data_IF_570584556100
#
_entry.id   IF_570584556100
#
_cell.length_a   1.000
_cell.length_b   1.000
_cell.length_c   1.000
_cell.angle_alpha   90.00
_cell.angle_beta   90.00
_cell.angle_gamma   90.00
#
_symmetry.space_group_name_H-M   'P 1'
#
loop_
_entity.id
_entity.type
_entity.pdbx_description
1 polymer ?
#
# COMPACT_ATOMS: atom_id res chain seq x y z
N UNK A 1 7.09 29.53 -4.54
CA UNK A 1 7.05 29.01 -3.58
C UNK A 1 5.25 28.23 -3.33
N UNK A 2 4.53 29.59 -3.43
CA UNK A 2 3.22 29.56 -3.03
C UNK A 2 2.72 28.15 -3.83
N UNK A 3 2.89 27.81 -4.56
CA UNK A 3 2.28 26.40 -5.60
C UNK A 3 2.75 25.35 -5.09
N UNK A 4 4.29 25.55 -5.06
CA UNK A 4 4.91 24.12 -4.11
C UNK A 4 4.60 23.70 -3.03
N UNK A 5 3.91 24.77 -2.15
CA UNK A 5 3.56 24.02 -0.95
C UNK A 5 2.12 23.67 -1.09
N UNK A 6 1.43 24.04 -1.81
CA UNK A 6 -0.16 23.98 -2.46
C UNK A 6 -0.55 22.31 -3.15
N UNK A 7 0.79 21.91 -3.85
CA UNK A 7 0.79 21.27 -4.40
C UNK A 7 1.80 20.03 -4.82
N UNK A 8 2.56 19.84 -3.95
CA UNK A 8 4.03 19.12 -3.26
C UNK A 8 3.34 17.28 -3.57
N UNK A 9 2.38 17.30 -2.97
CA UNK A 9 2.18 15.44 -3.29
C UNK A 9 1.58 15.32 -4.72
N UNK A 10 1.29 15.96 -5.44
CA UNK A 10 0.41 16.09 -6.49
C UNK A 10 2.27 16.05 -7.50
N UNK A 11 3.39 16.52 -7.44
CA UNK A 11 4.50 16.98 -7.65
C UNK A 11 5.45 15.49 -7.67
N UNK A 12 4.84 14.99 -6.22
CA UNK A 12 5.88 14.27 -5.97
C UNK A 12 5.21 12.95 -6.87
N UNK A 13 3.94 12.80 -6.92
CA UNK A 13 3.45 11.45 -7.46
C UNK A 13 3.62 11.40 -9.46
N UNK A 14 3.73 12.57 -9.88
CA UNK A 14 3.88 13.13 -11.05
C UNK A 14 5.37 13.10 -11.91
N UNK A 15 6.26 13.06 -10.26
CA UNK A 15 7.49 13.11 -10.70
C UNK A 15 7.94 11.41 -10.84
N UNK A 16 7.26 10.60 -9.63
CA UNK A 16 7.13 9.14 -9.74
C UNK A 16 6.71 8.30 -10.75
N UNK A 17 5.55 9.32 -11.14
CA UNK A 17 5.02 8.59 -13.21
C UNK A 17 6.06 9.02 -13.86
N UNK A 18 6.56 9.99 -13.99
CA UNK A 18 7.52 9.81 -15.28
C UNK A 18 8.99 8.71 -14.97
N UNK A 19 9.52 8.46 -13.51
CA UNK A 19 10.32 7.73 -13.93
C UNK A 19 9.62 6.14 -13.71
N UNK A 20 8.61 5.92 -13.68
CA UNK A 20 8.00 4.78 -13.55
C UNK A 20 7.58 4.35 -15.35
N UNK A 21 7.31 5.38 -15.99
CA UNK A 21 7.44 5.30 -17.23
C UNK A 21 8.65 5.00 -18.54
N UNK A 22 9.69 5.57 -17.57
CA UNK A 22 11.18 5.09 -18.44
C UNK A 22 11.57 2.98 -18.15
N UNK A 23 10.77 2.55 -17.46
CA UNK A 23 11.17 1.13 -16.79
C UNK A 23 9.67 0.12 -17.15
N UNK A 24 8.80 0.90 -17.73
CA UNK A 24 7.46 -0.34 -18.29
C UNK A 24 7.39 -1.31 -19.35
N UNK A 25 6.87 -2.26 -18.78
CA UNK A 25 7.00 -2.83 -19.63
C UNK A 25 6.28 -2.80 -21.37
N UNK A 26 6.62 -3.34 -22.32
CA UNK A 26 6.21 -2.95 -23.64
C UNK A 26 4.99 -4.07 -23.96
N UNK A 27 5.07 -5.12 -22.78
CA UNK A 27 3.73 -6.30 -23.03
C UNK A 27 3.65 -7.06 -22.06
N UNK A 28 3.50 -8.06 -22.03
CA UNK A 28 3.57 -9.14 -21.02
C UNK A 28 4.79 -9.46 -20.17
N UNK A 29 4.43 -9.85 -19.19
CA UNK A 29 5.74 -10.04 -18.35
C UNK A 29 5.30 -11.41 -17.64
N UNK A 30 6.36 -12.04 -16.84
CA UNK A 30 5.89 -13.41 -15.66
C UNK A 30 4.68 -13.63 -15.22
N UNK A 31 4.43 -14.39 -14.02
CA UNK A 31 3.47 -15.08 -13.24
C UNK A 31 2.32 -14.29 -13.63
N UNK A 32 1.45 -13.74 -13.73
CA UNK A 32 -0.23 -13.42 -13.87
C UNK A 32 -0.81 -12.56 -14.60
N UNK A 33 0.75 -11.39 -15.16
CA UNK A 33 0.00 -10.48 -15.76
C UNK A 33 -0.45 -10.43 -17.31
N UNK A 34 -0.57 -11.97 -17.79
CA UNK A 34 -1.09 -11.97 -19.09
C UNK A 34 -2.10 -12.33 -19.11
N UNK A 35 -2.79 -12.96 -17.41
CA UNK A 35 -4.34 -13.70 -17.18
C UNK A 35 -4.94 -12.44 -16.87
N UNK A 36 -4.45 -11.37 -16.01
CA UNK A 36 -4.76 -10.28 -15.55
C UNK A 36 -4.97 -9.05 -16.27
N UNK A 37 -4.53 -8.98 -17.84
CA UNK A 37 -4.61 -8.17 -18.69
C UNK A 37 -5.46 -8.93 -19.44
N UNK A 38 -6.08 -10.45 -19.77
CA UNK A 38 -7.17 -10.75 -20.30
C UNK A 38 -8.46 -10.42 -19.65
N UNK A 39 -8.27 -10.35 -18.53
CA UNK A 39 -9.39 -10.45 -17.80
C UNK A 39 -9.89 -9.50 -17.15
N UNK A 40 -8.97 -7.96 -17.53
CA UNK A 40 -9.42 -6.67 -17.78
C UNK A 40 -9.74 -6.30 -18.98
N UNK A 41 -9.46 -6.89 -20.02
CA UNK A 41 -9.88 -6.57 -21.26
C UNK A 41 -11.38 -7.32 -21.61
N UNK A 42 -11.59 -8.40 -21.25
CA UNK A 42 -12.45 -9.40 -21.40
C UNK A 42 -13.81 -9.24 -20.37
N UNK A 43 -13.59 -8.92 -18.85
CA UNK A 43 -14.09 -8.76 -17.77
C UNK A 43 -14.38 -9.81 -17.77
N UNK A 44 -13.26 -10.49 -17.15
CA UNK A 44 -13.39 -12.32 -17.27
C UNK A 44 -13.38 -12.50 -15.79
N UNK A 45 -12.88 -13.80 -15.05
CA UNK A 45 -12.56 -13.79 -13.74
C UNK A 45 -11.31 -14.43 -13.08
N UNK A 46 -10.62 -13.77 -12.76
CA UNK A 46 -9.14 -14.13 -12.59
C UNK A 46 -9.37 -15.28 -11.73
N UNK A 47 -8.06 -16.22 -11.49
CA UNK A 47 -7.23 -17.07 -10.42
C UNK A 47 -7.90 -16.41 -8.75
N UNK A 48 -8.57 -16.94 -8.04
CA UNK A 48 -8.44 -16.33 -6.69
C UNK A 48 -7.43 -15.43 -6.04
N UNK A 49 -8.01 -14.66 -5.04
CA UNK A 49 -9.37 -14.11 -4.99
C UNK A 49 -10.62 -13.59 -5.38
N UNK A 50 -10.13 -13.52 -6.91
CA UNK A 50 -10.84 -13.02 -7.80
C UNK A 50 -10.96 -11.64 -8.25
N UNK A 51 -10.50 -10.70 -7.39
CA UNK A 51 -9.95 -9.35 -7.43
C UNK A 51 -11.12 -8.63 -7.90
N UNK A 52 -12.43 -8.44 -7.94
CA UNK A 52 -13.10 -7.85 -8.77
C UNK A 52 -13.04 -6.46 -9.42
N UNK A 53 -13.14 -5.93 -8.02
CA UNK A 53 -12.61 -4.62 -7.92
C UNK A 53 -11.60 -4.26 -9.27
N UNK A 54 -10.57 -4.98 -9.04
CA UNK A 54 -9.19 -5.02 -9.94
C UNK A 54 -9.56 -4.59 -11.67
N UNK A 55 -10.24 -6.28 -11.67
CA UNK A 55 -10.72 -6.40 -12.75
C UNK A 55 -11.79 -5.32 -13.76
N UNK A 56 -13.21 -4.99 -13.04
CA UNK A 56 -13.60 -4.05 -13.31
C UNK A 56 -13.59 -2.52 -13.85
N UNK A 57 -12.32 -2.09 -12.66
CA UNK A 57 -11.59 -0.25 -13.02
C UNK A 57 -10.86 -0.74 -14.70
N UNK A 58 -10.24 -1.94 -14.55
CA UNK A 58 -8.76 -2.38 -15.20
C UNK A 58 -9.95 -2.05 -17.19
N UNK A 59 -11.32 -3.21 -16.86
CA UNK A 59 -12.09 -3.53 -18.08
C UNK A 59 -12.78 -2.07 -18.33
N UNK A 60 -13.00 -1.35 -17.40
CA UNK A 60 -13.55 0.40 -17.87
C UNK A 60 -11.98 1.19 -18.27
N UNK A 61 -11.23 1.24 -17.71
CA UNK A 61 -10.04 2.23 -18.66
C UNK A 61 -10.10 0.95 -20.28
N UNK A 62 -9.59 -0.19 -20.22
CA UNK A 62 -9.54 -0.70 -21.56
C UNK A 62 -10.34 -0.32 -22.49
N UNK A 63 -11.33 0.73 -22.37
CA UNK A 63 -12.56 0.89 -23.17
C UNK A 63 -12.07 2.15 -23.43
N UNK A 64 -10.80 3.37 -23.02
CA UNK A 64 -10.59 4.17 -23.32
C UNK A 64 -9.70 3.69 -24.48
N UNK A 65 -10.26 4.56 -26.04
CA UNK A 65 -9.72 4.46 -27.10
C UNK A 65 -7.90 5.32 -26.90
N UNK A 66 -7.03 4.71 -26.45
CA UNK A 66 -5.46 5.10 -26.35
C UNK A 66 -4.91 4.70 -27.82
N UNK A 67 -4.01 5.25 -28.16
CA UNK A 67 -3.35 4.36 -29.26
C UNK A 67 -2.08 3.38 -29.26
N UNK A 68 -2.55 2.65 -28.33
CA UNK A 68 -1.51 1.36 -27.65
C UNK A 68 -1.93 0.19 -27.51
N UNK A 69 -1.21 -0.38 -27.65
CA UNK A 69 -1.33 -2.00 -27.33
C UNK A 69 -2.55 -2.19 -25.69
N UNK A 70 -3.46 -2.85 -26.16
CA UNK A 70 -4.33 -3.31 -24.46
C UNK A 70 -3.50 -3.69 -23.34
N UNK A 71 -2.18 -4.50 -23.52
CA UNK A 71 -1.49 -4.89 -22.43
C UNK A 71 -0.47 -3.41 -21.78
N UNK A 72 0.33 -2.61 -22.94
CA UNK A 72 0.80 -1.72 -22.56
C UNK A 72 -0.34 -1.07 -21.72
N UNK A 73 -1.58 -0.28 -22.19
CA UNK A 73 -2.42 0.42 -21.41
C UNK A 73 -2.62 -0.25 -19.77
N UNK A 74 -2.37 -1.16 -19.75
CA UNK A 74 -2.91 -1.84 -18.34
C UNK A 74 -1.36 -1.68 -17.39
N UNK A 75 -0.63 -1.91 -18.34
CA UNK A 75 0.69 -1.45 -17.73
C UNK A 75 1.02 -0.16 -17.47
N UNK A 76 0.16 0.24 -17.97
CA UNK A 76 0.34 2.30 -17.86
C UNK A 76 -0.96 2.55 -16.66
N UNK A 77 -1.93 1.70 -16.61
CA UNK A 77 -2.61 1.66 -15.39
C UNK A 77 -2.01 1.46 -14.36
N UNK A 78 -1.08 0.30 -13.88
CA UNK A 78 -0.86 -0.27 -12.80
C UNK A 78 0.06 1.20 -12.59
N UNK A 79 1.31 1.40 -13.82
CA UNK A 79 1.92 3.33 -12.95
C UNK A 79 1.56 4.26 -12.66
N UNK A 80 -0.21 4.58 -13.17
CA UNK A 80 -1.07 5.44 -13.01
C UNK A 80 -1.06 5.19 -11.36
N UNK A 81 -1.72 3.70 -11.04
CA UNK A 81 -2.07 3.72 -9.56
C UNK A 81 -0.77 3.54 -8.66
N UNK A 82 0.50 3.29 -8.73
CA UNK A 82 1.14 3.48 -8.00
C UNK A 82 1.52 4.79 -7.90
N UNK A 83 1.81 5.63 -8.79
CA UNK A 83 2.20 7.32 -8.74
C UNK A 83 0.99 7.95 -8.04
N UNK A 84 -0.46 7.84 -8.27
CA UNK A 84 -1.36 8.14 -7.05
C UNK A 84 -1.15 7.45 -5.97
N UNK A 85 -0.48 6.63 -5.46
CA UNK A 85 -0.46 6.06 -4.04
C UNK A 85 1.10 6.42 -3.42
N UNK A 86 2.53 6.85 -4.41
CA UNK A 86 2.85 8.15 -3.77
C UNK A 86 2.33 9.49 -3.46
N UNK A 87 1.30 9.45 -4.35
CA UNK A 87 1.13 11.24 -3.83
C UNK A 87 0.29 11.40 -2.40
N UNK A 88 -0.83 9.80 -2.70
CA UNK A 88 -2.02 9.78 -1.10
C UNK A 88 -0.24 10.05 -0.09
N UNK A 89 0.13 8.40 -0.32
CA UNK A 89 1.46 8.80 0.96
C UNK A 89 2.02 9.98 1.23
N UNK A 90 2.80 10.88 0.07
CA UNK A 90 3.16 12.04 0.49
C UNK A 90 2.34 13.03 1.03
N UNK A 91 0.94 12.94 1.00
CA UNK A 91 0.08 13.97 1.49
C UNK A 91 -0.20 13.33 2.88
N UNK A 92 -0.41 11.72 3.54
CA UNK A 92 -0.85 11.56 4.40
C UNK A 92 0.38 11.58 5.25
N UNK A 93 1.45 11.35 4.94
CA UNK A 93 2.86 12.22 5.63
C UNK A 93 3.29 13.38 6.26
N UNK A 94 2.77 13.98 5.21
CA UNK A 94 2.80 15.91 5.83
C UNK A 94 1.63 15.67 7.21
N UNK A 95 0.16 15.36 6.51
CA UNK A 95 -1.46 14.90 7.75
C UNK A 95 -0.20 14.61 8.94
N UNK A 96 0.31 13.48 8.95
CA UNK A 96 1.22 13.11 10.01
C UNK A 96 2.15 13.79 11.09
N UNK A 97 2.96 14.64 10.43
CA UNK A 97 3.61 15.66 10.96
C UNK A 97 2.98 16.56 11.49
N UNK A 98 2.19 17.48 10.48
CA UNK A 98 1.09 18.42 11.46
C UNK A 98 0.05 18.28 12.43
N UNK A 99 -0.35 16.78 12.50
CA UNK A 99 -0.62 16.46 13.81
C UNK A 99 -0.18 15.71 14.88
N UNK A 100 1.15 15.80 15.08
CA UNK A 100 2.10 15.10 15.91
C UNK A 100 1.77 15.45 17.39
N UNK A 101 0.67 16.38 17.87
CA UNK A 101 0.47 16.36 19.35
C UNK A 101 -0.48 15.07 19.39
N UNK A 102 -1.45 15.14 18.55
CA UNK A 102 -2.59 13.89 18.33
C UNK A 102 -1.99 12.45 19.02
N UNK A 103 -1.19 12.61 18.59
CA UNK A 103 -0.15 10.89 18.15
C UNK A 103 0.59 10.85 19.55
N UNK A 104 0.92 11.80 20.24
CA UNK A 104 1.39 11.43 22.07
C UNK A 104 0.37 11.23 22.86
N UNK A 105 0.98 9.75 23.60
CA UNK A 105 0.93 10.16 25.12
C UNK A 105 0.31 11.39 26.13
N UNK A 106 -0.54 11.92 26.42
CA UNK A 106 -0.97 12.69 27.57
C UNK A 106 -0.38 12.23 28.63
N UNK A 107 0.80 12.60 29.96
CA UNK A 107 0.96 12.06 31.27
C UNK A 107 -0.12 12.74 31.62
N UNK A 108 -1.53 12.29 31.88
CA UNK A 108 -2.11 12.43 33.17
C UNK A 108 -1.37 12.47 34.49
N UNK A 109 -1.30 13.69 34.90
CA UNK A 109 -0.28 13.87 35.99
C UNK A 109 -1.61 13.12 37.18
N UNK A 110 -1.28 11.91 37.83
CA UNK A 110 -1.99 11.79 38.77
C UNK A 110 -1.75 12.87 39.82
N UNK A 111 -3.08 13.81 40.30
CA UNK A 111 -2.90 14.55 40.90
C UNK A 111 -3.23 13.89 42.44
N UNK A 112 -3.03 13.50 42.84
CA UNK A 112 -2.55 12.54 44.64
C UNK A 112 -4.72 12.65 44.61
N UNK A 113 -5.53 12.34 44.71
CA UNK A 113 -6.67 12.23 45.36
C UNK A 113 -6.48 11.79 47.08
N UNK A 114 -5.73 12.95 47.46
CA UNK A 114 -5.49 12.64 48.82
C UNK A 114 -5.48 14.21 49.79
N UNK A 115 -7.05 14.86 49.79
CA UNK A 115 -7.08 15.89 50.67
C UNK A 115 -6.48 17.10 50.27
N UNK A 116 -7.34 18.02 50.10
CA UNK A 116 -7.91 19.41 50.72
C UNK A 116 -8.63 19.84 50.29
N UNK A 117 -10.46 20.29 50.65
CA UNK A 117 -10.72 21.36 50.03
C UNK A 117 -10.03 22.74 50.17
N UNK A 118 -10.96 23.55 49.55
CA UNK A 118 -10.40 25.26 48.95
C UNK A 118 -9.34 25.67 48.38
N UNK A 119 -9.13 25.98 47.31
CA UNK A 119 -9.26 27.33 46.65
C UNK A 119 -9.77 27.15 45.05
N UNK A 120 -10.60 27.63 44.96
CA UNK A 120 -11.31 27.71 42.70
C UNK A 120 -10.46 28.96 42.83
N UNK A 121 -9.46 28.80 42.10
CA UNK A 121 -8.80 29.80 40.56
C UNK A 121 -7.10 29.16 40.46
N UNK A 122 -6.80 28.38 40.33
CA UNK A 122 -5.56 27.76 40.10
C UNK A 122 -5.54 26.99 38.63
N UNK A 123 -5.52 28.10 37.64
CA UNK A 123 -5.29 27.74 35.96
C UNK A 123 -4.22 26.57 36.11
N UNK A 124 -4.43 25.40 36.16
CA UNK A 124 -4.14 24.13 35.79
C UNK A 124 -3.24 24.61 34.57
N UNK A 125 -1.87 24.80 34.63
CA UNK A 125 -1.22 24.84 33.58
C UNK A 125 -0.97 23.38 32.66
N UNK A 126 -0.88 23.51 31.40
CA UNK A 126 -0.81 22.20 30.88
C UNK A 126 0.66 21.31 30.74
N UNK A 127 0.84 20.38 30.82
CA UNK A 127 1.58 19.67 31.13
C UNK A 127 3.21 19.94 29.78
N UNK A 128 4.49 20.43 29.79
CA UNK A 128 4.83 20.54 28.60
C UNK A 128 5.07 18.81 28.16
N UNK A 129 4.38 18.95 27.16
CA UNK A 129 4.32 17.66 25.86
C UNK A 129 5.73 18.26 25.08
N UNK A 130 6.79 17.22 24.90
CA UNK A 130 8.00 17.23 24.22
C UNK A 130 7.20 17.77 23.05
N UNK A 131 6.62 18.92 22.31
CA UNK A 131 6.50 19.55 21.06
C UNK A 131 7.46 19.86 20.76
N UNK A 132 7.81 19.34 19.14
CA UNK A 132 8.87 19.90 18.28
C UNK A 132 8.00 20.75 17.11
N UNK A 133 8.53 22.07 17.37
CA UNK A 133 8.14 23.27 16.70
C UNK A 133 9.02 23.05 15.09
N UNK A 134 8.17 22.21 13.92
CA UNK A 134 8.56 22.10 12.98
C UNK A 134 8.07 23.23 11.89
N UNK A 135 8.72 24.21 11.18
CA UNK A 135 8.43 24.73 9.46
C UNK A 135 7.49 23.82 9.25
N UNK A 136 6.86 24.32 7.93
CA UNK A 136 5.76 23.74 7.40
C UNK A 136 6.58 23.13 6.32
N UNK A 137 7.53 24.11 5.97
CA UNK A 137 9.00 23.94 4.93
C UNK A 137 9.67 22.36 5.09
N UNK A 138 9.73 22.25 5.99
CA UNK A 138 10.47 20.58 6.64
C UNK A 138 9.30 19.82 6.80
N UNK A 139 8.42 19.84 7.12
CA UNK A 139 7.28 19.08 7.01
C UNK A 139 7.07 18.72 5.22
N UNK A 140 7.14 19.41 4.39
CA UNK A 140 6.66 19.50 2.97
C UNK A 140 7.99 18.47 2.26
N UNK A 141 9.02 18.98 2.76
CA UNK A 141 10.59 18.06 2.11
C UNK A 141 10.96 16.72 2.98
N UNK A 142 10.77 16.65 4.03
CA UNK A 142 10.44 15.06 4.46
C UNK A 142 9.32 14.21 4.58
N UNK A 143 8.02 14.79 3.72
CA UNK A 143 7.16 13.96 3.09
C UNK A 143 7.50 13.85 1.45
N UNK A 144 7.79 14.97 0.82
CA UNK A 144 8.28 14.52 -0.87
C UNK A 144 9.28 13.16 -0.49
N UNK A 145 10.37 13.69 0.16
CA UNK A 145 11.27 12.64 -0.04
C UNK A 145 11.18 11.34 0.48
N UNK A 146 10.40 11.50 1.27
CA UNK A 146 9.97 10.04 2.57
C UNK A 146 8.81 9.28 0.69
N UNK A 147 7.87 10.29 0.44
CA UNK A 147 7.47 9.70 -0.65
C UNK A 147 7.79 9.37 -1.88
N UNK A 148 9.13 9.82 -2.33
CA UNK A 148 10.34 9.00 -3.17
C UNK A 148 10.86 8.02 -2.99
N UNK A 149 11.53 7.92 -1.59
CA UNK A 149 11.79 6.66 -0.64
C UNK A 149 11.23 5.47 -0.84
N UNK A 150 9.58 5.45 -1.09
CA UNK A 150 8.95 4.73 -1.35
C UNK A 150 9.07 4.38 -2.48
N UNK A 151 8.64 4.91 -3.83
CA UNK A 151 8.69 5.25 -5.18
C UNK A 151 9.60 4.81 -5.55
N UNK A 152 10.56 4.62 -5.15
CA UNK A 152 12.55 4.08 -5.85
C UNK A 152 12.28 2.89 -4.51
N UNK A 153 11.50 2.13 -3.83
CA UNK A 153 11.86 0.59 -3.47
C UNK A 153 11.37 -0.17 -4.46
N UNK A 154 12.82 -1.06 -4.21
CA UNK A 154 12.42 -2.06 -5.54
C UNK A 154 11.20 -2.49 -6.06
N UNK A 155 10.53 -3.19 -4.66
CA UNK A 155 9.34 -4.36 -4.89
C UNK A 155 8.26 -3.39 -5.26
N UNK A 156 7.84 -1.62 -4.65
CA UNK A 156 7.01 -1.17 -5.40
C UNK A 156 7.13 -0.68 -6.52
N UNK A 157 8.30 -0.15 -7.28
CA UNK A 157 8.37 0.20 -8.25
C UNK A 157 8.31 -1.12 -9.50
N UNK A 158 8.51 -2.06 -9.26
CA UNK A 158 8.37 -2.99 -9.81
C UNK A 158 6.87 -3.44 -10.08
N UNK A 159 5.56 -3.23 -8.77
CA UNK A 159 4.40 -3.11 -9.20
C UNK A 159 4.02 -2.02 -10.38
N UNK A 160 4.58 -0.90 -10.53
CA UNK A 160 4.69 -0.16 -11.65
C UNK A 160 4.91 -0.24 -12.90
N UNK A 161 5.38 -1.45 -13.29
CA UNK A 161 5.94 -1.82 -14.62
C UNK A 161 4.96 -2.65 -15.59
N UNK A 162 4.40 -3.56 -14.83
CA UNK A 162 3.63 -4.29 -15.56
C UNK A 162 1.74 -4.19 -14.74
N UNK A 163 0.76 -4.91 -15.36
CA UNK A 163 -0.32 -5.22 -14.86
C UNK A 163 -0.08 -6.14 -13.90
N UNK A 164 -0.37 -6.24 -12.54
CA UNK A 164 -0.73 -6.96 -11.34
C UNK A 164 -1.78 -6.05 -10.42
N UNK A 165 -2.18 -7.16 -9.75
CA UNK A 165 -3.36 -6.56 -8.74
C UNK A 165 -2.86 -5.79 -7.53
N UNK A 166 -1.70 -5.72 -7.26
CA UNK A 166 -0.56 -5.17 -6.26
C UNK A 166 -1.06 -3.65 -6.47
N UNK A 167 -0.37 -3.17 -7.73
CA UNK A 167 -0.87 -1.69 -7.97
C UNK A 167 -2.07 -0.83 -7.51
N UNK A 168 -2.98 -1.55 -7.75
CA UNK A 168 -4.03 -1.26 -7.58
C UNK A 168 -4.41 -1.37 -5.70
N UNK A 169 -3.89 -2.60 -5.39
CA UNK A 169 -3.64 -2.50 -3.74
C UNK A 169 -2.78 -1.23 -3.20
N UNK A 170 -1.69 -0.93 -3.45
CA UNK A 170 -0.71 -0.35 -2.88
C UNK A 170 -1.63 1.30 -2.78
N UNK A 171 -2.30 1.67 -4.14
CA UNK A 171 -3.26 2.45 -4.30
C UNK A 171 -3.92 2.75 -2.79
N UNK A 172 -5.12 1.52 -2.71
CA UNK A 172 -6.49 1.55 -1.75
C UNK A 172 -5.41 1.37 -0.06
N UNK A 173 -4.66 0.86 0.11
CA UNK A 173 -4.24 0.80 0.95
C UNK A 173 -3.34 2.37 1.30
N UNK A 174 -2.88 2.81 0.71
CA UNK A 174 -2.41 4.45 0.97
C UNK A 174 -3.65 5.22 0.98
N UNK A 175 -4.69 4.82 0.23
CA UNK A 175 -6.08 5.69 0.82
C UNK A 175 -6.68 5.31 2.09
N UNK A 176 -6.62 3.90 2.70
CA UNK A 176 -6.94 3.37 4.14
C UNK A 176 -6.49 4.32 5.04
N UNK A 177 -4.95 4.38 5.24
CA UNK A 177 -4.29 4.74 5.84
C UNK A 177 -4.69 6.44 5.76
N UNK A 178 -4.57 7.05 4.64
CA UNK A 178 -4.95 8.63 5.09
C UNK A 178 -6.11 8.63 5.16
N UNK A 179 -7.22 7.60 4.81
CA UNK A 179 -8.81 8.24 5.73
C UNK A 179 -8.90 7.59 7.38
N UNK A 180 -8.28 6.44 7.98
CA UNK A 180 -7.63 6.77 8.79
C UNK A 180 -7.02 6.95 9.45
N UNK A 181 -5.88 8.06 9.43
CA UNK A 181 -5.55 9.54 9.88
C UNK A 181 -5.78 10.10 9.81
N UNK A 182 -6.95 10.84 9.03
CA UNK A 182 -8.35 11.86 9.17
C UNK A 182 -9.15 11.48 9.99
N UNK A 183 -9.74 10.35 10.21
CA UNK A 183 -10.52 9.67 11.24
C UNK A 183 -10.33 10.30 12.49
N UNK A 184 -8.62 9.63 12.92
CA UNK A 184 -7.78 9.88 13.98
C UNK A 184 -8.37 11.60 14.25
N UNK A 185 -7.35 12.02 13.62
CA UNK A 185 -6.87 13.47 13.65
C UNK A 185 -8.26 14.53 13.79
N UNK A 186 -8.93 14.21 12.83
CA UNK A 186 -9.93 15.53 12.36
C UNK A 186 -11.61 15.03 13.10
N UNK A 187 -11.62 13.91 13.89
CA UNK A 187 -13.06 13.70 13.92
C UNK A 187 -13.48 14.27 15.07
N UNK A 188 -14.63 14.85 15.13
CA UNK A 188 -15.03 15.29 16.17
C UNK A 188 -15.84 14.53 17.63
N UNK A 189 -15.65 14.72 19.15
CA UNK A 189 -15.93 14.06 19.89
C UNK A 189 -17.61 14.26 19.85
N UNK A 190 -18.12 15.64 19.52
CA UNK A 190 -19.53 15.79 19.73
C UNK A 190 -20.42 14.91 18.87
N UNK A 191 -19.97 14.31 17.52
CA UNK A 191 -20.81 13.61 16.78
C UNK A 191 -21.11 12.06 17.14
N UNK A 192 -21.94 11.36 16.83
CA UNK A 192 -22.31 10.12 17.11
C UNK A 192 -20.85 9.22 16.16
N UNK A 193 -21.22 9.85 15.12
CA UNK A 193 -19.90 9.04 14.20
C UNK A 193 -19.47 10.26 13.24
N UNK A 194 -18.44 10.24 13.01
CA UNK A 194 -17.90 11.07 11.99
C UNK A 194 -17.54 10.84 10.26
N UNK A 195 -17.70 11.63 9.77
CA UNK A 195 -17.64 11.47 7.77
C UNK A 195 -16.76 10.27 7.81
N UNK A 196 -15.26 10.51 8.27
CA UNK A 196 -13.63 10.03 7.76
C UNK A 196 -14.20 8.22 8.49
N UNK A 197 -14.72 8.34 9.51
CA UNK A 197 -14.80 6.80 9.98
C UNK A 197 -15.84 5.72 8.95
N UNK A 198 -16.58 6.68 8.39
CA UNK A 198 -17.64 5.99 7.39
C UNK A 198 -16.51 5.86 5.95
N UNK A 199 -16.13 6.89 5.87
CA UNK A 199 -15.01 6.87 4.54
C UNK A 199 -14.45 5.37 4.73
N UNK A 200 -13.63 5.64 5.87
CA UNK A 200 -12.66 4.41 6.11
C UNK A 200 -13.08 3.23 6.11
N UNK A 201 -14.84 3.04 6.57
CA UNK A 201 -15.37 1.52 6.30
C UNK A 201 -15.53 1.13 5.01
N UNK A 202 -15.89 2.24 3.86
CA UNK A 202 -15.85 2.29 2.60
C UNK A 202 -14.60 1.33 2.04
N UNK A 203 -13.94 2.65 2.36
CA UNK A 203 -12.32 2.64 1.81
C UNK A 203 -11.57 1.02 1.65
N UNK A 204 -11.91 0.41 3.25
CA UNK A 204 -11.67 -0.87 3.66
C UNK A 204 -12.44 -2.21 3.06
N UNK A 205 -13.47 -1.54 2.32
CA UNK A 205 -14.20 -2.73 1.77
C UNK A 205 -13.76 -2.90 0.55
N UNK A 206 -13.38 -1.70 -0.36
CA UNK A 206 -12.63 -1.78 -1.50
C UNK A 206 -11.40 -2.25 -1.18
N UNK A 207 -10.75 -2.10 -0.29
CA UNK A 207 -9.56 -2.81 -0.48
C UNK A 207 -9.44 -4.53 -0.27
N UNK A 208 -10.64 -4.90 0.49
CA UNK A 208 -10.68 -6.08 0.73
C UNK A 208 -11.24 -7.12 -0.55
N UNK A 209 -12.08 -5.74 -1.47
CA UNK A 209 -12.56 -6.67 -2.64
C UNK A 209 -11.31 -6.52 -3.99
N UNK A 210 -10.48 -6.40 -3.04
CA UNK A 210 -8.99 -5.63 -4.71
C UNK A 210 -8.02 -6.98 -3.98
N UNK A 211 -7.41 -6.93 -2.50
CA UNK A 211 -6.89 -8.09 -2.50
C UNK A 211 -6.67 -8.63 -0.93
N UNK A 212 -6.60 -9.59 -0.06
CA UNK A 212 -6.62 -10.12 1.20
C UNK A 212 -5.53 -9.66 2.17
N UNK A 213 -4.96 -9.19 1.40
CA UNK A 213 -3.87 -8.89 2.62
C UNK A 213 -4.25 -7.29 3.23
N UNK A 214 -5.13 -6.70 2.53
CA UNK A 214 -6.21 -5.82 3.05
C UNK A 214 -5.62 -5.55 4.55
N UNK A 215 -6.20 -7.08 5.53
CA UNK A 215 -6.11 -7.49 6.88
C UNK A 215 -4.86 -7.30 7.38
N UNK A 216 -4.09 -7.24 7.22
CA UNK A 216 -2.45 -6.97 7.55
C UNK A 216 -2.52 -5.56 8.16
N UNK A 217 -3.72 -4.69 8.09
CA UNK A 217 -3.56 -3.73 8.57
C UNK A 217 -4.57 -3.17 9.80
N UNK A 218 -5.53 -4.36 9.78
CA UNK A 218 -6.91 -4.56 10.88
C UNK A 218 -5.70 -4.48 12.26
N UNK A 219 -5.41 -5.02 12.73
CA UNK A 219 -4.16 -4.93 13.85
C UNK A 219 -4.00 -3.23 14.62
N UNK A 220 -3.34 -2.91 13.40
CA UNK A 220 -2.97 -1.55 13.58
C UNK A 220 -4.37 -0.63 13.81
N UNK A 221 -5.22 -0.68 12.78
CA UNK A 221 -6.96 0.08 12.70
C UNK A 221 -7.23 -0.29 14.26
N UNK A 222 -7.25 -1.63 14.33
CA UNK A 222 -7.65 -1.83 15.87
C UNK A 222 -7.85 -0.65 17.13
N UNK A 223 -5.86 -1.08 17.14
CA UNK A 223 -5.41 -0.21 17.59
C UNK A 223 -5.48 1.25 18.04
N UNK A 224 -4.93 1.78 17.17
CA UNK A 224 -5.41 3.38 16.69
C UNK A 224 -6.74 3.80 16.83
N UNK A 225 -7.98 2.73 16.57
CA UNK A 225 -9.46 3.49 16.49
C UNK A 225 -9.61 3.31 18.12
N UNK A 226 -9.06 2.24 18.89
CA UNK A 226 -9.66 2.26 20.96
C UNK A 226 -8.75 3.48 21.10
N UNK A 227 -7.99 3.44 20.89
CA UNK A 227 -6.59 4.50 21.65
C UNK A 227 -7.30 6.04 21.18
N UNK A 228 -7.87 6.39 19.92
CA UNK A 228 -8.77 7.85 19.82
C UNK A 228 -10.44 7.50 20.98
N UNK A 229 -11.03 6.70 20.88
CA UNK A 229 -12.48 6.24 20.55
C UNK A 229 -12.66 5.51 21.96
N UNK A 230 -11.75 5.02 22.80
CA UNK A 230 -11.91 4.41 24.02
C UNK A 230 -12.37 3.00 23.58
N UNK A 231 -12.43 2.50 24.88
CA UNK A 231 -13.20 0.92 25.14
C UNK A 231 -14.69 1.16 25.96
N UNK A 232 -15.61 1.11 24.55
CA UNK A 232 -17.00 1.61 25.25
C UNK A 232 -18.63 1.12 24.42
N UNK A 233 -19.60 0.96 25.17
CA UNK A 233 -20.44 0.83 24.53
C UNK A 233 -21.09 1.71 23.09
N UNK A 234 -20.09 3.11 23.32
CA UNK A 234 -20.56 3.92 22.40
C UNK A 234 -20.02 3.64 21.42
N UNK A 235 -18.32 2.89 21.58
CA UNK A 235 -17.40 2.39 20.05
C UNK A 235 -17.86 1.26 19.42
N UNK A 236 -18.14 0.71 20.22
CA UNK A 236 -18.73 -0.82 19.80
C UNK A 236 -19.59 -0.43 19.13
N UNK A 237 -21.18 0.27 19.29
CA UNK A 237 -22.05 0.84 18.45
C UNK A 237 -21.52 1.67 17.12
N UNK A 238 -20.58 2.15 16.94
CA UNK A 238 -19.91 2.68 16.01
C UNK A 238 -19.10 2.05 15.18
N UNK A 239 -18.56 0.82 15.25
CA UNK A 239 -17.94 -0.38 14.78
C UNK A 239 -19.15 -0.81 14.15
N UNK A 240 -20.33 -1.41 14.65
CA UNK A 240 -21.54 -2.06 14.35
C UNK A 240 -21.98 -1.74 13.15
N UNK A 241 -22.12 0.37 13.05
CA UNK A 241 -22.56 0.83 12.06
C UNK A 241 -21.83 1.12 10.90
N UNK A 242 -20.67 1.26 11.39
CA UNK A 242 -19.21 1.40 10.33
C UNK A 242 -19.19 -0.58 9.19
N UNK A 243 -19.76 -1.58 10.27
CA UNK A 243 -19.78 -2.93 9.40
C UNK A 243 -20.96 -2.95 8.46
N UNK A 244 -22.28 -1.98 9.05
CA UNK A 244 -23.22 -1.74 8.35
C UNK A 244 -23.20 -1.13 6.97
N UNK A 245 -22.05 -0.50 7.24
CA UNK A 245 -21.59 0.38 5.61
C UNK A 245 -20.96 -0.71 4.62
N UNK A 246 -19.68 -1.28 5.50
CA UNK A 246 -18.84 -1.86 4.49
C UNK A 246 -19.09 -2.86 4.10
N UNK A 247 -20.15 -4.50 4.60
CA UNK A 247 -20.41 -5.13 3.95
C UNK A 247 -21.54 -5.14 3.01
N UNK A 248 -22.51 -4.48 2.56
CA UNK A 248 -23.16 -4.17 1.80
C UNK A 248 -22.42 -3.65 0.58
N UNK A 249 -21.60 -2.73 0.22
CA UNK A 249 -20.27 -2.03 -0.54
C UNK A 249 -19.65 -3.55 -1.04
N UNK A 250 -19.07 -4.19 0.19
CA UNK A 250 -18.12 -5.22 0.09
C UNK A 250 -19.15 -6.37 -1.22
N UNK A 251 -20.25 -6.99 -0.07
CA UNK A 251 -21.21 -7.57 -1.37
C UNK A 251 -21.63 -7.04 -2.55
N UNK A 252 -21.60 -5.77 -2.29
CA UNK A 252 -21.75 -5.27 -4.39
C UNK A 252 -21.22 -5.73 -5.12
N UNK A 253 -19.40 -5.06 -4.56
CA UNK A 253 -18.39 -5.53 -5.62
C UNK A 253 -18.16 -6.83 -5.62
N UNK A 254 -18.17 -7.72 -4.74
CA UNK A 254 -18.48 -9.19 -5.07
C UNK A 254 -19.52 -10.28 -5.50
N UNK A 255 -20.75 -9.58 -5.58
CA UNK A 255 -21.61 -9.97 -6.72
C UNK A 255 -20.96 -10.36 -8.38
N UNK A 256 -20.33 -9.39 -8.75
CA UNK A 256 -19.38 -9.97 -9.80
C UNK A 256 -19.08 -10.88 -10.12
N UNK A 257 -18.65 -11.64 -9.40
CA UNK A 257 -18.18 -13.18 -9.16
C UNK A 257 -19.12 -14.22 -9.67
N UNK A 258 -20.75 -14.43 -9.05
CA UNK A 258 -21.34 -14.98 -9.52
C UNK A 258 -22.51 -14.89 -10.67
N UNK A 259 -22.36 -13.25 -10.63
CA UNK A 259 -23.09 -13.07 -11.88
C UNK A 259 -22.69 -12.78 -13.36
N UNK A 260 -20.87 -12.77 -13.24
CA UNK A 260 -20.23 -12.52 -14.10
C UNK A 260 -20.02 -14.24 -14.68
N UNK A 261 -20.29 -14.97 -13.31
CA UNK A 261 -19.56 -16.55 -13.63
C UNK A 261 -21.18 -17.32 -14.65
N UNK A 262 -22.27 -16.37 -14.41
CA UNK A 262 -23.04 -17.41 -14.98
C UNK A 262 -23.77 -16.84 -16.48
N UNK A 263 -23.07 -15.87 -16.63
CA UNK A 263 -22.83 -15.81 -18.10
C UNK A 263 -21.79 -16.19 -19.07
N UNK A 264 -21.07 -17.60 -18.22
CA UNK A 264 -20.06 -18.28 -19.46
C UNK A 264 -18.99 -17.42 -19.81
N UNK A 265 -18.45 -16.58 -18.96
CA UNK A 265 -17.21 -16.15 -19.66
C UNK A 265 -16.17 -17.07 -20.39
N UNK A 266 -15.36 -16.01 -20.76
CA UNK A 266 -13.97 -16.48 -21.65
C UNK A 266 -13.42 -17.58 -20.61
N UNK A 267 -12.78 -16.11 -19.84
CA UNK A 267 -12.38 -16.41 -18.21
C UNK A 267 -13.35 -16.63 -17.06
N UNK A 268 -13.23 -17.74 -16.81
CA UNK A 268 -14.19 -18.67 -15.76
C UNK A 268 -13.52 -19.10 -14.65
N UNK A 269 -12.49 -18.58 -13.75
CA UNK A 269 -11.26 -19.31 -13.10
C UNK A 269 -12.31 -19.92 -11.59
N UNK A 270 -12.58 -21.02 -11.56
CA UNK A 270 -12.98 -21.77 -10.42
C UNK A 270 -14.35 -21.70 -10.64
N UNK A 271 -15.05 -20.96 -12.06
CA UNK A 271 -16.13 -20.75 -11.80
C UNK A 271 -17.18 -21.06 -10.70
N UNK A 272 -17.35 -19.64 -9.98
CA UNK A 272 -17.92 -19.16 -8.64
C UNK A 272 -19.20 -18.86 -8.89
N UNK A 273 -20.41 -19.95 -9.52
CA UNK A 273 -21.80 -19.78 -9.76
C UNK A 273 -22.43 -20.14 -8.81
N UNK A 274 -22.04 -20.93 -7.78
CA UNK A 274 -22.72 -21.41 -6.87
C UNK A 274 -22.08 -21.29 -5.04
N UNK A 275 -23.18 -21.25 -3.89
CA UNK A 275 -22.46 -21.05 -3.16
C UNK A 275 -20.64 -21.86 -2.32
N UNK A 276 -20.60 -22.84 -2.87
CA UNK A 276 -19.69 -23.45 -2.58
C UNK A 276 -18.56 -22.98 -3.18
N UNK A 277 -18.97 -22.93 -4.11
CA UNK A 277 -17.28 -22.28 -5.52
C UNK A 277 -16.91 -21.01 -5.09
N UNK A 278 -18.20 -20.10 -4.92
CA UNK A 278 -17.79 -18.87 -4.52
C UNK A 278 -17.33 -18.76 -3.19
N UNK A 279 -17.38 -19.01 -1.86
CA UNK A 279 -16.23 -19.74 -0.42
C UNK A 279 -15.60 -19.78 -1.24
N UNK A 280 -15.38 -21.12 -1.32
CA UNK A 280 -13.42 -21.83 -2.29
C UNK A 280 -12.70 -20.39 -3.00
N UNK A 281 -13.36 -19.82 -3.68
CA UNK A 281 -12.94 -18.78 -4.75
C UNK A 281 -12.33 -17.35 -3.92
N UNK A 282 -13.02 -17.02 -3.15
CA UNK A 282 -13.50 -16.02 -2.16
C UNK A 282 -12.29 -16.30 -0.97
N UNK A 283 -12.33 -17.38 -0.84
CA UNK A 283 -11.28 -17.68 0.55
C UNK A 283 -9.74 -17.81 0.09
N UNK A 284 -9.61 -18.19 -0.91
CA UNK A 284 -8.19 -18.65 -1.80
C UNK A 284 -7.86 -20.12 -1.08
N UNK A 285 -8.89 -20.96 -1.02
CA UNK A 285 -8.68 -22.24 -0.75
C UNK A 285 -7.45 -22.83 -1.40
N UNK A 286 -7.47 -23.15 -2.51
CA UNK A 286 -6.51 -23.82 -3.43
C UNK A 286 -4.96 -23.43 -2.94
N UNK A 287 -5.36 -22.01 -2.43
CA UNK A 287 -3.33 -21.62 -1.94
C UNK A 287 -3.11 -21.98 0.08
N UNK A 288 -3.59 -22.34 0.50
CA UNK A 288 -3.96 -21.90 1.90
C UNK A 288 -3.32 -23.29 1.85
N UNK A 289 -2.76 -24.40 1.10
CA UNK A 289 -1.56 -25.45 1.02
C UNK A 289 0.09 -24.68 1.23
N UNK A 290 0.23 -23.12 1.14
CA UNK A 290 1.44 -22.82 1.33
C UNK A 290 1.74 -21.55 2.14
N UNK A 291 0.21 -21.91 3.02
CA UNK A 291 0.20 -20.62 4.16
C UNK A 291 0.43 -21.83 5.84
N UNK A 292 1.35 -21.24 6.58
CA UNK A 292 2.04 -21.81 7.50
C UNK A 292 2.12 -23.01 7.66
N UNK A 293 3.14 -23.38 6.50
CA UNK A 293 3.48 -24.86 5.67
C UNK A 293 5.02 -25.19 6.73
N UNK A 294 5.79 -24.65 7.64
CA UNK A 294 6.60 -24.84 8.57
C UNK A 294 7.48 -23.86 8.76
N UNK A 295 8.25 -23.84 9.98
CA UNK A 295 9.32 -23.08 10.70
C UNK A 295 10.67 -22.96 9.80
N UNK A 296 10.27 -23.92 8.75
CA UNK A 296 12.16 -23.80 8.25
C UNK A 296 11.04 -22.91 6.95
N UNK A 297 9.90 -22.40 6.04
CA UNK A 297 9.97 -21.95 5.46
C UNK A 297 9.98 -20.24 5.90
N UNK A 298 9.31 -20.68 7.03
CA UNK A 298 9.47 -19.29 7.70
C UNK A 298 10.33 -18.81 8.02
N UNK A 299 11.31 -19.23 8.35
CA UNK A 299 12.98 -18.72 8.43
C UNK A 299 13.88 -18.21 7.16
N UNK A 300 13.29 -19.01 6.51
CA UNK A 300 13.88 -18.97 4.82
C UNK A 300 13.05 -17.74 4.01
N UNK A 301 11.80 -17.29 4.27
CA UNK A 301 11.14 -15.89 3.91
C UNK A 301 11.30 -14.81 4.77
N UNK A 302 11.86 -14.95 6.17
CA UNK A 302 11.98 -14.10 7.19
C UNK A 302 13.82 -13.34 6.66
N UNK A 303 14.68 -14.49 6.53
CA UNK A 303 15.74 -14.26 5.76
C UNK A 303 15.95 -13.32 4.55
N UNK A 304 15.35 -14.21 3.48
CA UNK A 304 14.92 -13.67 1.98
C UNK A 304 14.46 -11.94 2.30
N UNK A 305 13.86 -11.17 3.56
CA UNK A 305 12.97 -10.32 3.31
C UNK A 305 14.21 -9.36 4.33
N UNK A 306 14.82 -9.85 5.36
CA UNK A 306 16.04 -9.02 5.60
C UNK A 306 17.00 -8.25 4.68
N UNK A 307 17.42 -9.85 4.22
CA UNK A 307 18.56 -9.56 3.10
C UNK A 307 18.15 -9.01 1.87
N UNK A 308 17.03 -8.89 1.22
CA UNK A 308 16.24 -7.23 0.46
C UNK A 308 16.14 -6.37 0.74
N UNK A 309 16.12 -6.11 1.73
CA UNK A 309 16.03 -4.43 2.75
C UNK A 309 16.92 -3.77 2.52
N UNK A 310 18.32 -3.98 1.56
CA UNK A 310 18.98 -3.26 1.36
C UNK A 310 19.12 -3.08 -0.14
N UNK A 311 18.25 -3.79 -0.73
CA UNK A 311 18.02 -3.66 -2.62
C UNK A 311 16.91 -2.83 -2.40
N UNK A 312 15.63 -2.77 -1.65
CA UNK A 312 14.39 -2.00 -1.32
C UNK A 312 15.15 -0.25 -0.53
N UNK A 313 15.91 -0.40 0.22
CA UNK A 313 15.81 1.21 0.57
C UNK A 313 17.21 2.01 0.15
N UNK A 314 18.54 0.71 0.08
CA UNK A 314 19.81 1.43 0.34
C UNK A 314 20.33 1.77 1.19
N UNK A 315 20.81 2.90 0.93
CA UNK A 315 21.44 3.71 2.13
C UNK A 315 19.97 4.54 2.46
N UNK A 316 19.30 4.98 2.17
CA UNK A 316 17.80 5.01 2.75
C UNK A 316 17.38 4.62 3.94
N UNK A 317 17.42 3.12 3.83
CA UNK A 317 17.53 2.47 5.15
C UNK A 317 18.16 3.45 6.37
N UNK A 318 18.82 3.57 6.43
CA UNK A 318 19.49 4.61 7.70
C UNK A 318 18.58 5.24 8.06
N UNK A 319 17.96 6.32 7.28
CA UNK A 319 17.08 7.09 7.81
C UNK A 319 16.01 6.30 8.09
N UNK A 320 15.45 5.56 7.52
CA UNK A 320 14.06 5.30 8.05
C UNK A 320 14.50 4.43 9.28
N UNK A 321 16.13 3.39 9.83
CA UNK A 321 16.38 2.97 11.16
C UNK A 321 16.38 4.62 11.99
N UNK A 322 16.80 5.36 11.67
CA UNK A 322 17.22 6.56 12.64
C UNK A 322 15.95 7.52 12.89
N UNK A 323 14.57 7.03 11.66
CA UNK A 323 13.61 7.07 11.82
C UNK A 323 12.40 6.25 13.17
N UNK A 324 12.60 5.11 13.00
CA UNK A 324 12.34 4.40 14.43
C UNK A 324 11.97 5.21 15.57
N UNK A 325 13.72 5.92 16.14
CA UNK A 325 13.56 6.23 17.19
C UNK A 325 12.89 7.48 17.24
N UNK A 326 12.90 8.60 16.65
CA UNK A 326 11.93 9.77 16.33
C UNK A 326 10.20 9.90 16.64
N UNK A 327 9.98 8.31 15.77
CA UNK A 327 8.45 8.78 15.63
C UNK A 327 7.79 8.12 17.10
N UNK A 328 8.79 7.32 17.67
CA UNK A 328 8.72 6.80 19.14
C UNK A 328 8.54 7.87 20.28
N UNK A 329 9.54 9.06 19.97
CA UNK A 329 9.68 10.18 20.83
C UNK A 329 8.45 10.79 20.27
N UNK A 330 8.24 11.48 19.50
CA UNK A 330 7.62 12.64 19.13
C UNK A 330 5.87 12.27 18.51
N UNK A 331 5.80 11.10 17.71
CA UNK A 331 4.58 10.36 17.42
C UNK A 331 4.12 8.90 18.22
N UNK A 332 4.35 8.92 19.12
CA UNK A 332 4.34 7.79 19.45
C UNK A 332 3.11 6.61 19.73
N UNK A 333 1.89 7.23 19.43
CA UNK A 333 0.98 6.86 18.94
C UNK A 333 1.13 5.92 17.39
N UNK A 334 1.27 7.26 16.60
CA UNK A 334 1.53 6.55 15.57
C UNK A 334 2.86 5.88 15.43
N UNK A 335 3.73 5.69 15.74
CA UNK A 335 5.02 4.84 16.15
C UNK A 335 4.56 3.10 16.37
N UNK A 336 3.49 3.22 17.37
CA UNK A 336 2.97 1.76 18.05
C UNK A 336 1.43 1.11 16.58
N UNK A 337 1.02 2.50 15.63
CA UNK A 337 0.14 2.15 14.99
C UNK A 337 1.16 1.51 13.78
N UNK A 338 2.25 1.99 13.44
CA UNK A 338 3.27 1.34 11.97
C UNK A 338 4.48 0.54 12.40
N UNK A 339 4.25 0.47 13.60
CA UNK A 339 5.00 -0.79 13.81
C UNK A 339 4.07 -2.17 14.15
N UNK A 340 3.26 -2.01 14.61
CA UNK A 340 1.86 -3.10 14.46
C UNK A 340 1.81 -3.67 13.22
N UNK A 341 1.51 -2.60 12.32
CA UNK A 341 1.30 -2.69 10.82
C UNK A 341 2.65 -3.46 10.44
N UNK A 342 3.67 -2.84 10.56
CA UNK A 342 5.00 -3.61 9.90
C UNK A 342 5.11 -5.31 10.69
N UNK A 343 5.01 -5.29 11.73
CA UNK A 343 4.69 -6.59 12.22
C UNK A 343 4.29 -7.52 11.62
N UNK A 344 2.68 -7.15 11.79
CA UNK A 344 1.38 -7.74 11.33
C UNK A 344 1.92 -8.31 9.71
N UNK A 345 2.73 -7.30 8.84
CA UNK A 345 2.46 -7.52 7.68
C UNK A 345 3.89 -8.15 7.47
N UNK A 346 4.85 -8.56 8.20
CA UNK A 346 5.82 -9.25 8.21
C UNK A 346 5.66 -10.84 8.56
N UNK A 347 4.89 -10.80 9.48
CA UNK A 347 4.76 -12.08 10.10
C UNK A 347 3.75 -12.72 9.33
N UNK A 348 2.71 -12.13 8.70
CA UNK A 348 2.64 -13.02 7.84
C UNK A 348 3.04 -13.34 6.67
N UNK A 349 3.50 -12.62 6.36
CA UNK A 349 4.18 -12.61 4.88
C UNK A 349 5.55 -13.82 4.95
N UNK A 350 5.81 -14.11 5.79
CA UNK A 350 7.00 -14.93 6.43
C UNK A 350 6.12 -16.16 6.08
N UNK A 351 5.33 -16.64 6.95
CA UNK A 351 4.20 -17.88 6.55
C UNK A 351 3.46 -18.28 5.24
N UNK A 352 3.86 -17.40 4.49
CA UNK A 352 3.26 -17.96 3.12
C UNK A 352 4.53 -18.31 1.84
N UNK A 353 4.80 -19.76 1.91
CA UNK A 353 5.70 -20.06 1.00
C UNK A 353 5.39 -20.36 -0.16
N UNK A 354 5.70 -19.14 -1.11
CA UNK A 354 5.57 -18.88 -2.64
C UNK A 354 6.87 -18.35 -2.92
N UNK A 355 7.08 -18.32 -4.82
CA UNK A 355 8.46 -17.97 -4.93
C UNK A 355 8.28 -16.25 -5.29
N UNK A 356 7.18 -15.63 -4.95
CA UNK A 356 6.62 -14.42 -5.87
C UNK A 356 6.42 -13.56 -4.69
N UNK A 357 7.15 -13.86 -3.63
CA UNK A 357 6.54 -13.68 -2.30
C UNK A 357 6.85 -11.69 -1.98
N UNK A 358 7.82 -11.17 -2.48
CA UNK A 358 7.79 -9.61 -2.40
C UNK A 358 6.72 -8.83 -2.54
N UNK A 359 6.16 -9.03 -3.26
CA UNK A 359 5.19 -8.53 -2.95
C UNK A 359 3.66 -8.31 -1.71
N UNK A 360 4.18 -9.53 -0.73
CA UNK A 360 3.30 -9.50 0.30
C UNK A 360 3.90 -8.66 1.43
N UNK A 361 5.38 -8.24 1.38
CA UNK A 361 5.76 -7.17 1.90
C UNK A 361 5.89 -5.88 1.64
N UNK A 362 4.89 -5.20 0.89
CA UNK A 362 4.67 -4.13 0.13
C UNK A 362 4.23 -3.07 1.50
N UNK A 363 3.10 -3.61 2.27
CA UNK A 363 2.54 -2.68 3.42
C UNK A 363 3.63 -2.47 4.67
N UNK A 364 4.93 -2.94 5.02
CA UNK A 364 6.24 -3.46 5.61
C UNK A 364 6.38 -2.08 5.06
N UNK A 365 7.24 -2.21 3.59
CA UNK A 365 8.35 -0.56 2.55
C UNK A 365 7.22 0.25 2.80
N UNK A 366 5.85 0.43 3.02
CA UNK A 366 4.78 1.34 3.02
C UNK A 366 5.38 2.12 4.63
N UNK A 367 5.50 0.86 5.52
CA UNK A 367 5.83 1.45 7.31
C UNK A 367 7.29 1.87 7.23
N UNK A 368 7.88 1.44 6.62
CA UNK A 368 9.91 1.61 6.52
C UNK A 368 9.59 3.03 6.19
N UNK A 369 9.31 3.46 5.17
CA UNK A 369 8.56 5.03 4.45
C UNK A 369 8.49 5.88 4.91
N UNK A 370 7.46 5.78 6.19
CA UNK A 370 6.93 6.41 7.17
C UNK A 370 7.49 6.43 8.05
N UNK A 371 8.52 5.95 8.63
CA UNK A 371 9.66 5.90 9.66
C UNK A 371 10.89 6.79 8.88
N UNK A 372 11.30 6.53 7.79
CA UNK A 372 12.22 7.21 6.52
C UNK A 372 11.69 9.21 7.08
N UNK A 373 10.25 9.14 6.54
CA UNK A 373 9.76 10.73 7.11
C UNK A 373 10.28 11.36 8.32
N UNK A 374 10.44 10.71 9.34
CA UNK A 374 10.76 10.86 10.91
C UNK A 374 12.41 11.03 10.47
N UNK A 375 12.90 10.00 9.91
CA UNK A 375 14.43 9.92 10.32
C UNK A 375 14.89 11.16 9.26
N UNK A 376 13.98 11.96 8.04
CA UNK A 376 14.43 13.16 7.16
C UNK A 376 14.10 14.01 8.40
N UNK A 377 12.95 14.03 9.37
CA UNK A 377 12.76 15.24 10.16
C UNK A 377 13.80 15.44 11.09
N UNK A 378 14.61 14.07 11.52
CA UNK A 378 15.69 14.85 12.45
C UNK A 378 16.75 15.08 12.04
N UNK A 379 17.22 14.31 10.52
CA UNK A 379 18.40 15.32 10.09
C UNK A 379 18.43 16.62 9.56
N UNK A 380 17.28 16.74 9.11
CA UNK A 380 16.34 18.33 9.01
C UNK A 380 17.25 19.30 10.08
N UNK A 381 16.43 19.05 11.33
CA UNK A 381 16.37 19.37 12.63
C UNK A 381 18.14 19.46 12.90
N UNK A 382 18.66 18.33 12.99
CA UNK A 382 20.36 18.47 13.60
C UNK A 382 21.17 19.18 12.62
N UNK A 383 20.80 19.38 11.30
CA UNK A 383 21.83 20.22 10.40
C UNK A 383 21.52 22.01 10.79
N UNK A 384 20.27 21.92 10.56
CA UNK A 384 19.97 23.70 10.87
C UNK A 384 20.26 23.71 12.55
N UNK A 385 20.68 22.87 13.56
CA UNK A 385 20.86 23.05 14.79
C UNK A 385 21.81 23.80 14.70
N UNK A 386 22.87 23.06 13.34
CA UNK A 386 24.40 24.13 13.54
C UNK A 386 24.07 24.63 12.21
N UNK A 387 23.29 25.64 11.99
CA UNK A 387 23.03 26.39 11.08
C UNK A 387 23.62 26.63 9.76
N UNK A 388 23.57 25.18 9.70
CA UNK A 388 23.61 24.74 7.89
C UNK A 388 22.29 25.11 7.16
N UNK A 389 22.63 25.92 6.11
CA UNK A 389 21.50 25.84 5.16
C UNK A 389 20.91 24.66 4.27
N UNK A 390 18.97 24.72 4.39
CA UNK A 390 18.49 23.89 3.89
C UNK A 390 18.62 23.14 2.56
N UNK A 391 19.79 23.64 1.80
CA UNK A 391 20.29 22.83 0.73
C UNK A 391 20.82 22.00 1.21
N UNK A 392 21.71 21.84 1.94
CA UNK A 392 22.64 21.20 2.15
C UNK A 392 21.72 19.35 2.49
N UNK A 393 20.64 19.77 3.21
CA UNK A 393 19.53 18.32 3.54
C UNK A 393 19.26 17.63 2.55
N UNK A 394 18.62 18.58 1.28
CA UNK A 394 17.96 18.49 0.49
C UNK A 394 19.25 17.85 -0.69
N UNK A 395 20.36 18.22 -0.89
CA UNK A 395 21.26 17.13 -1.49
C UNK A 395 21.69 16.00 -0.99
N UNK A 396 22.03 15.87 0.02
CA UNK A 396 22.27 14.97 0.84
C UNK A 396 21.19 14.05 0.63
N UNK A 397 19.58 13.86 0.59
CA UNK A 397 18.37 13.30 0.88
C UNK A 397 18.45 13.26 -0.48
N UNK A 398 18.63 14.08 -1.86
CA UNK A 398 18.97 13.48 -3.27
C UNK A 398 19.73 12.74 -3.40
N UNK A 399 20.99 12.66 -3.22
CA UNK A 399 21.72 11.89 -3.32
C UNK A 399 21.39 10.79 -2.95
N UNK A 400 21.03 10.35 -1.95
CA UNK A 400 20.43 9.03 -1.01
C UNK A 400 19.06 8.56 -2.13
N UNK A 401 18.76 9.30 -3.06
CA UNK A 401 17.78 8.82 -3.99
C UNK A 401 18.31 8.72 -5.46
N UNK A 402 19.20 8.80 -5.49
CA UNK A 402 20.55 8.61 -6.88
C UNK A 402 20.62 7.29 -6.72
N UNK A 403 21.50 7.30 -5.20
CA UNK A 403 22.33 5.87 -4.56
C UNK A 403 21.31 4.74 -5.27
N UNK A 404 20.20 5.35 -4.56
CA UNK A 404 18.66 4.11 -4.66
C UNK A 404 17.96 3.93 -5.67
N UNK A 405 18.19 4.94 -6.50
CA UNK A 405 17.84 4.65 -7.76
C UNK A 405 19.02 3.59 -8.80
N UNK A 406 19.88 3.96 -8.27
CA UNK A 406 21.06 3.30 -9.31
C UNK A 406 21.33 1.70 -8.86
N UNK A 407 21.06 1.66 -7.30
CA UNK A 407 20.90 0.19 -7.09
C UNK A 407 19.46 -0.44 -7.27
N UNK A 408 18.75 -0.09 -7.66
CA UNK A 408 17.25 -1.04 -8.41
C UNK A 408 16.76 -1.10 -9.50
N UNK A 409 17.42 0.37 -10.40
CA UNK A 409 17.00 0.10 -11.84
C UNK A 409 17.28 -1.26 -12.59
N UNK A 410 17.88 -1.40 -12.66
CA UNK A 410 18.43 -3.14 -13.53
C UNK A 410 17.87 -4.42 -13.22
N UNK A 411 17.32 -4.34 -11.87
CA UNK A 411 16.57 -4.76 -11.47
C UNK A 411 15.21 -5.01 -11.79
N UNK A 412 14.63 -3.37 -11.62
CA UNK A 412 13.29 -3.20 -12.06
C UNK A 412 12.68 -2.72 -13.63
N UNK A 413 13.64 -2.57 -14.54
CA UNK A 413 13.72 -2.24 -15.70
C UNK A 413 13.26 -2.88 -16.97
N UNK A 414 11.87 -2.77 -17.21
CA UNK A 414 11.40 -3.64 -18.03
C UNK A 414 10.96 -3.48 -19.63
N UNK A 415 11.81 -2.06 -19.68
CA UNK A 415 11.31 -1.19 -21.07
C UNK A 415 11.76 -2.31 -22.27
N UNK A 416 12.69 -2.99 -22.51
CA UNK A 416 12.70 -3.63 -23.58
C UNK A 416 12.87 -5.38 -23.07
N UNK A 417 11.82 -5.40 -22.51
CA UNK A 417 11.05 -6.95 -21.95
C UNK A 417 10.33 -7.73 -23.15
N UNK A 418 10.60 -7.83 -24.05
CA UNK A 418 10.20 -8.99 -24.92
C UNK A 418 9.82 -10.13 -24.74
N UNK A 419 10.79 -11.06 -23.73
CA UNK A 419 11.20 -12.38 -23.51
C UNK A 419 9.86 -13.03 -23.81
N UNK A 420 8.89 -12.91 -22.79
CA UNK A 420 7.71 -13.63 -22.95
C UNK A 420 6.56 -13.20 -23.96
N UNK A 421 6.42 -12.55 -24.45
CA UNK A 421 5.83 -12.50 -25.53
C UNK A 421 6.40 -13.36 -27.03
N UNK A 422 7.78 -13.04 -26.88
CA UNK A 422 8.39 -13.98 -28.10
C UNK A 422 8.45 -15.45 -27.61
N UNK A 423 8.83 -15.79 -26.51
CA UNK A 423 8.65 -16.82 -26.14
C UNK A 423 6.77 -17.52 -26.43
N UNK A 424 6.30 -16.88 -26.12
CA UNK A 424 4.52 -17.48 -26.34
C UNK A 424 4.31 -17.32 -27.41
N UNK A 425 4.75 -16.12 -28.74
CA UNK A 425 3.97 -15.99 -30.00
C UNK A 425 4.52 -17.29 -30.89
N UNK A 426 5.80 -17.46 -30.82
CA UNK A 426 6.73 -18.81 -31.02
C UNK A 426 5.96 -20.12 -30.83
N UNK A 427 6.18 -20.22 -29.45
CA UNK A 427 5.21 -21.60 -29.33
C UNK A 427 3.31 -21.48 -30.15
N UNK A 428 3.41 -20.65 -29.80
CA UNK A 428 1.39 -20.78 -30.33
C UNK A 428 1.40 -20.17 -32.02
N UNK A 429 2.00 -19.74 -32.45
CA UNK A 429 2.48 -19.56 -34.45
C UNK A 429 2.43 -20.97 -34.49
N UNK A 430 3.89 -21.73 -33.78
CA UNK A 430 4.23 -23.14 -34.70
C UNK A 430 3.04 -24.25 -34.78
N UNK A 431 1.95 -24.03 -33.60
CA UNK A 431 0.64 -25.19 -33.56
C UNK A 431 -0.59 -24.81 -34.44
N UNK A 432 -0.68 -26.35 -34.89
CA UNK A 432 -1.96 -26.04 -35.60
C UNK A 432 -3.15 -25.42 -35.17
N UNK A 433 -3.93 -24.98 -36.34
CA UNK A 433 -5.02 -24.31 -35.66
C UNK A 433 -6.04 -25.02 -34.75
N UNK A 434 -6.80 -25.03 -34.00
CA UNK A 434 -7.26 -25.73 -32.46
C UNK A 434 -6.54 -26.78 -31.98
N UNK A 435 -5.07 -26.46 -32.06
CA UNK A 435 -4.45 -27.48 -31.07
C UNK A 435 -5.08 -26.93 -29.68
N UNK A 436 -4.94 -28.10 -29.12
CA UNK A 436 -4.89 -28.47 -27.17
C UNK A 436 -3.16 -28.67 -26.90
N UNK A 437 -2.95 -27.92 -26.10
CA UNK A 437 -1.77 -27.63 -25.59
C UNK A 437 -1.69 -27.81 -23.86
N UNK A 438 -0.91 -29.02 -23.32
CA UNK A 438 -0.69 -29.02 -22.14
C UNK A 438 0.40 -28.94 -21.71
N UNK A 439 0.27 -27.41 -20.76
CA UNK A 439 1.40 -27.29 -19.91
C UNK A 439 1.86 -26.95 -18.43
N UNK A 440 2.91 -26.84 -17.64
CA UNK A 440 2.54 -26.86 -16.61
C UNK A 440 3.41 -25.76 -16.00
N UNK A 441 3.74 -24.80 -17.84
CA UNK A 441 4.69 -23.61 -17.67
C UNK A 441 3.58 -22.40 -17.17
N UNK A 442 3.06 -21.83 -16.27
CA UNK A 442 2.04 -21.41 -15.62
C UNK A 442 2.93 -19.40 -15.74
N UNK A 443 4.16 -19.58 -14.98
CA UNK A 443 4.52 -18.44 -15.21
C UNK A 443 5.31 -17.52 -16.28
N UNK A 444 5.50 -18.08 -17.50
CA UNK A 444 6.07 -17.89 -18.43
C UNK A 444 5.58 -17.71 -20.55
N UNK A 445 4.06 -19.00 -19.62
CA UNK A 445 3.49 -19.49 -20.60
C UNK A 445 2.19 -19.21 -20.81
N UNK A 446 1.33 -20.05 -20.11
CA UNK A 446 -0.31 -20.19 -20.05
C UNK A 446 -0.69 -18.77 -19.29
N UNK A 447 -0.17 -18.10 -18.64
CA UNK A 447 -1.00 -16.90 -18.24
C UNK A 447 -0.74 -15.87 -19.44
N UNK A 448 0.58 -15.59 -20.17
CA UNK A 448 0.41 -14.76 -21.46
C UNK A 448 -0.35 -15.65 -22.66
N UNK A 449 -0.20 -16.44 -22.65
CA UNK A 449 -1.38 -17.20 -23.42
C UNK A 449 -2.92 -16.99 -23.17
N UNK A 450 -2.87 -16.71 -22.45
CA UNK A 450 -4.24 -16.20 -22.12
C UNK A 450 -5.01 -14.90 -23.13
N UNK A 451 -3.70 -13.77 -22.75
CA UNK A 451 -3.63 -12.24 -23.24
C UNK A 451 -3.41 -12.54 -25.64
N UNK A 452 -2.97 -13.46 -25.64
CA UNK A 452 -2.53 -13.88 -26.84
C UNK A 452 -3.56 -14.47 -28.22
N UNK A 453 -4.35 -14.99 -27.26
CA UNK A 453 -5.72 -15.87 -28.04
C UNK A 453 -6.85 -15.32 -27.83
#
# INVERSE_FOLDING_TARGET
MKYIQKYYYILTGLISFAFYLTTIAPSVIQIDTGELAAVQCTLGIAHPTGYPLFTMLGYIFSLVPLPFSKIFQMNLLAAVYCAVAVSVFTFTAKLVLDNLNAFQFVLRSKQNSRKKKKDSNKIVQPVKTSSIELSDTYKIISAIFGGLFLALSKTFWFQSTSVEVYSLHLLLITVIILVLIKAFTLSNEAKSISKYWLFFAITLALGFSNHMTTLLIIPGVTYLYFVKNGFSSKSIKQIIFMLLIFFPVLLLIYSYLPIRASQNPVMNWGNPINWERIIRHISGQQYQVWLFSSTEAAAKQFNYFVGNLHKEFSISLIVAIAGLIVSFIYARKFFIFNIIVFLSTVLYSINYDINDIDSYFLLAYVSLAFFAVFGIVQLILFLVKYKIIIIVPISILAVFLGLQFYSSYDDVNQKNNYTYEDYTLSLLNTLPKNSIVFSYQWDYFISASYYFQ
#
